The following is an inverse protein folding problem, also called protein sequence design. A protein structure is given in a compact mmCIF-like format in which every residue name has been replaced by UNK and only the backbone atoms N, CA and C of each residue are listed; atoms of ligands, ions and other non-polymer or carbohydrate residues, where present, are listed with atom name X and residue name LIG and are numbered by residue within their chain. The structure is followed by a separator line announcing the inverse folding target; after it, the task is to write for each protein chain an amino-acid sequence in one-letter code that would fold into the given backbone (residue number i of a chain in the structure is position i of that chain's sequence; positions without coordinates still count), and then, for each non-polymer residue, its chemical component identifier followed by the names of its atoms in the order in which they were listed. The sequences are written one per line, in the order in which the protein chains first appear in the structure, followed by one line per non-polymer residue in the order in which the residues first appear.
data_IF_003696260156
#
_entry.id   IF_003696260156
#
_cell.length_a   1.000
_cell.length_b   1.000
_cell.length_c   1.000
_cell.angle_alpha   90.00
_cell.angle_beta   90.00
_cell.angle_gamma   90.00
#
_symmetry.space_group_name_H-M   'P 1'
#
loop_
_entity.id
_entity.type
_entity.pdbx_description
1 polymer ?
#
# COMPACT_ATOMS: atom_id res chain seq x y z
N UNK A 1 17.35 -10.44 -21.06
CA UNK A 1 17.28 -10.62 -19.93
C UNK A 1 17.18 -9.51 -18.88
N UNK A 2 15.89 -8.88 -19.42
CA UNK A 2 15.84 -7.68 -18.62
C UNK A 2 14.88 -7.95 -17.51
N UNK A 3 13.50 -8.95 -17.65
CA UNK A 3 12.56 -9.36 -16.68
C UNK A 3 13.01 -10.13 -15.70
N UNK A 4 14.24 -10.74 -15.98
CA UNK A 4 14.83 -12.17 -14.77
C UNK A 4 15.22 -11.02 -14.08
N UNK A 5 16.11 -9.56 -14.29
CA UNK A 5 16.76 -8.38 -13.20
C UNK A 5 15.49 -8.15 -12.31
N UNK A 6 14.31 -8.11 -13.03
CA UNK A 6 13.09 -7.23 -11.99
C UNK A 6 12.72 -8.50 -11.51
N UNK A 7 12.67 -9.54 -11.67
CA UNK A 7 12.40 -10.85 -10.92
C UNK A 7 13.27 -11.10 -9.54
N UNK A 8 14.49 -10.37 -10.09
CA UNK A 8 15.58 -11.27 -8.80
C UNK A 8 15.85 -9.96 -7.96
N UNK A 9 15.54 -8.78 -8.44
CA UNK A 9 15.47 -7.24 -7.28
C UNK A 9 14.35 -7.92 -6.17
N UNK A 10 12.94 -8.02 -7.03
CA UNK A 10 11.61 -8.32 -6.30
C UNK A 10 11.79 -9.10 -5.47
N UNK A 11 12.28 -10.38 -5.87
CA UNK A 11 12.89 -11.78 -4.87
C UNK A 11 13.83 -11.28 -3.72
N UNK A 12 14.81 -10.65 -4.04
CA UNK A 12 16.07 -9.81 -2.34
C UNK A 12 15.18 -8.65 -2.13
N UNK A 13 13.70 -8.24 -2.28
CA UNK A 13 13.25 -7.41 -1.34
C UNK A 13 11.86 -7.83 -0.48
N UNK A 14 11.62 -8.91 -1.14
CA UNK A 14 10.45 -9.91 -0.39
C UNK A 14 10.34 -11.11 -0.02
N UNK A 15 11.81 -11.66 -0.12
CA UNK A 15 12.59 -13.01 0.49
C UNK A 15 12.95 -12.59 2.23
N UNK A 16 12.54 -13.44 3.13
CA UNK A 16 12.94 -13.39 4.64
C UNK A 16 14.41 -13.95 4.13
N UNK A 17 14.94 -13.00 5.00
CA UNK A 17 16.29 -13.40 5.46
C UNK A 17 17.29 -13.31 7.10
N UNK A 18 17.53 -14.54 6.78
CA UNK A 18 17.98 -14.65 9.12
C UNK A 18 18.27 -12.97 9.55
N UNK A 19 18.76 -12.29 8.79
CA UNK A 19 19.43 -10.69 9.20
C UNK A 19 18.48 -9.40 8.84
N UNK A 20 17.42 -9.92 7.71
CA UNK A 20 16.34 -8.62 7.36
C UNK A 20 15.03 -8.96 7.25
N UNK A 21 14.24 -8.46 7.48
CA UNK A 21 12.24 -8.53 7.79
C UNK A 21 12.13 -8.09 5.98
N UNK A 22 11.23 -8.99 5.26
CA UNK A 22 10.81 -8.69 4.17
C UNK A 22 10.37 -7.70 4.03
N UNK A 23 10.40 -7.01 2.60
CA UNK A 23 9.22 -6.00 2.40
C UNK A 23 7.90 -6.62 1.81
N UNK A 24 6.94 -6.04 2.11
CA UNK A 24 5.90 -6.21 1.37
C UNK A 24 5.94 -6.12 0.45
N UNK A 25 4.82 -6.60 -0.89
CA UNK A 25 4.94 -6.32 -1.81
C UNK A 25 4.52 -5.24 -2.31
N UNK A 26 3.80 -4.48 -2.24
CA UNK A 26 3.80 -2.85 -2.51
C UNK A 26 5.01 -2.06 -1.92
N UNK A 27 5.49 -2.78 -0.92
CA UNK A 27 6.81 -1.34 -0.67
C UNK A 27 7.59 -1.74 -1.53
N UNK A 28 8.15 -2.75 -1.89
CA UNK A 28 8.74 -3.38 -2.93
C UNK A 28 8.44 -2.43 -4.03
N UNK A 29 7.18 -2.35 -4.77
CA UNK A 29 6.92 -1.81 -5.40
C UNK A 29 7.18 -0.64 -6.02
N UNK A 30 7.05 -0.05 -4.70
CA UNK A 30 7.06 1.98 -4.43
C UNK A 30 8.76 1.67 -5.03
N UNK A 31 9.61 0.71 -3.78
CA UNK A 31 10.89 0.74 -4.16
C UNK A 31 11.32 1.05 -5.45
N UNK A 32 11.04 0.26 -6.00
CA UNK A 32 11.35 -0.48 -7.08
C UNK A 32 10.85 0.53 -8.80
N UNK A 33 9.50 1.32 -8.66
CA UNK A 33 9.16 2.10 -9.28
C UNK A 33 9.41 3.71 -8.96
N UNK A 34 9.48 3.81 -7.66
CA UNK A 34 9.62 5.41 -7.54
C UNK A 34 10.83 6.10 -7.16
N UNK A 35 11.00 5.22 -6.25
CA UNK A 35 12.89 5.07 -5.72
C UNK A 35 13.95 4.93 -6.95
N UNK A 36 13.82 4.07 -7.47
CA UNK A 36 14.96 3.29 -8.44
C UNK A 36 14.73 4.01 -10.22
N UNK A 37 13.77 4.98 -10.13
CA UNK A 37 13.59 5.34 -11.42
C UNK A 37 14.46 5.61 -12.52
N UNK A 38 14.06 4.89 -13.58
CA UNK A 38 15.38 5.03 -14.51
C UNK A 38 16.70 3.78 -14.32
N UNK A 39 16.49 2.77 -13.80
CA UNK A 39 17.40 1.76 -13.26
C UNK A 39 16.41 0.44 -14.08
N UNK A 40 15.06 0.87 -14.36
CA UNK A 40 14.35 -0.71 -15.32
C UNK A 40 13.70 0.16 -16.34
N UNK A 41 13.52 -0.85 -17.20
CA UNK A 41 12.88 -0.74 -18.50
C UNK A 41 11.38 -1.18 -18.14
N UNK A 42 10.88 0.47 -18.56
CA UNK A 42 9.12 1.11 -17.38
C UNK A 42 8.29 0.01 -17.72
N UNK A 43 7.97 -0.53 -19.31
CA UNK A 43 7.10 -1.02 -19.99
C UNK A 43 6.64 -2.85 -19.39
N UNK A 44 7.97 -3.24 -18.75
CA UNK A 44 8.19 -4.11 -18.33
C UNK A 44 8.57 -4.92 -16.89
N UNK A 45 8.53 -3.58 -16.12
CA UNK A 45 8.35 -3.45 -14.44
C UNK A 45 6.67 -3.25 -14.51
N UNK A 46 6.14 -2.64 -15.26
CA UNK A 46 4.45 -2.33 -15.22
C UNK A 46 3.97 -4.00 -15.80
N UNK A 47 4.38 -4.52 -16.61
CA UNK A 47 3.64 -5.97 -17.07
C UNK A 47 4.31 -7.01 -15.61
N UNK A 48 5.25 -6.72 -15.01
CA UNK A 48 5.57 -7.74 -13.76
C UNK A 48 4.42 -7.73 -12.69
N UNK A 49 4.53 -6.23 -12.52
CA UNK A 49 3.16 -5.92 -11.24
C UNK A 49 1.99 -6.15 -11.52
N UNK A 50 2.07 -5.66 -12.70
CA UNK A 50 0.53 -5.93 -13.15
C UNK A 50 0.14 -7.69 -12.87
N UNK A 51 0.92 -8.61 -12.85
CA UNK A 51 0.53 -9.59 -13.07
C UNK A 51 1.79 -10.19 -11.59
N UNK A 52 1.45 -9.19 -9.88
CA UNK A 52 2.27 -9.74 -9.29
C UNK A 52 1.26 -8.83 -8.23
N UNK A 53 0.20 -9.91 -6.80
CA UNK A 53 -0.14 -9.27 -6.23
C UNK A 53 0.29 -8.26 -5.06
N UNK A 54 -0.21 -6.82 -5.39
CA UNK A 54 0.74 -5.95 -4.36
C UNK A 54 -0.08 -6.05 -3.13
N UNK A 55 -1.45 -6.22 -3.31
CA UNK A 55 -2.67 -6.12 -2.33
C UNK A 55 -3.05 -7.31 -2.05
N UNK A 56 -3.13 -8.36 -1.44
CA UNK A 56 -3.17 -10.02 -1.63
C UNK A 56 -5.02 -9.67 -0.41
N UNK A 57 -5.83 -11.14 -1.05
CA UNK A 57 -7.14 -10.74 -0.37
C UNK A 57 -6.65 -10.86 1.01
N UNK A 58 -7.77 -10.17 1.63
CA UNK A 58 -7.69 -10.07 3.21
C UNK A 58 -6.83 -9.32 3.51
N UNK A 59 -5.68 -8.62 2.82
CA UNK A 59 -4.98 -7.96 3.54
C UNK A 59 -5.58 -6.68 4.06
N UNK A 60 -5.10 -6.02 5.28
CA UNK A 60 -6.05 -4.47 6.06
C UNK A 60 -5.19 -3.30 5.69
N UNK A 61 -5.50 -2.56 4.94
CA UNK A 61 -4.91 -1.12 4.69
C UNK A 61 -5.46 -0.03 5.73
N UNK A 62 -4.74 0.68 5.57
CA UNK A 62 -5.24 2.14 5.93
C UNK A 62 -4.97 2.95 4.73
N UNK A 63 -6.38 3.29 4.61
CA UNK A 63 -6.56 5.11 3.91
C UNK A 63 -6.68 6.14 4.42
N UNK A 64 -7.05 6.89 3.40
CA UNK A 64 -7.70 8.64 4.04
C UNK A 64 -9.11 8.25 4.22
N UNK A 65 -9.68 7.13 3.71
CA UNK A 65 -11.29 7.19 4.33
C UNK A 65 -11.40 6.62 5.87
N UNK A 66 -10.32 5.89 6.09
CA UNK A 66 -10.06 4.76 7.43
C UNK A 66 -9.50 3.34 7.30
N UNK A 67 -9.53 2.77 7.79
CA UNK A 67 -9.39 0.78 7.65
C UNK A 67 -10.29 0.10 6.86
N UNK A 68 -9.50 -0.58 6.03
CA UNK A 68 -10.01 -1.35 5.17
C UNK A 68 -9.62 -2.47 4.64
N UNK A 69 -9.97 -3.77 4.26
CA UNK A 69 -9.79 -4.64 3.78
C UNK A 69 -9.90 -5.18 2.39
N UNK A 70 -8.67 -5.99 1.47
CA UNK A 70 -9.06 -6.36 0.13
C UNK A 70 -9.37 -7.46 0.24
N UNK A 71 -11.06 -6.93 -0.70
CA UNK A 71 -11.82 -7.90 -1.11
C UNK A 71 -11.01 -8.53 -2.60
N UNK A 72 -10.79 -8.03 -3.30
CA UNK A 72 -10.46 -8.78 -4.69
C UNK A 72 -9.32 -7.77 -5.26
N UNK A 73 -8.09 -8.12 -5.54
CA UNK A 73 -7.55 -8.01 -6.48
C UNK A 73 -6.70 -8.27 -7.97
N UNK A 74 -7.09 -7.52 -9.01
CA UNK A 74 -7.52 -8.25 -10.36
C UNK A 74 -5.85 -8.09 -11.17
N UNK A 75 -6.12 -8.88 -11.65
CA UNK A 75 -4.52 -8.99 -13.12
C UNK A 75 -5.14 -8.32 -13.71
N UNK A 76 -3.89 -7.21 -13.83
CA UNK A 76 -3.49 -6.36 -14.99
C UNK A 76 -4.30 -5.21 -13.78
N UNK A 77 -4.78 -5.30 -12.43
CA UNK A 77 -4.89 -3.93 -11.85
C UNK A 77 -4.41 -3.89 -10.58
N UNK A 78 -3.07 -4.95 -10.25
CA UNK A 78 -3.02 -5.26 -9.16
C UNK A 78 -2.43 -3.99 -7.78
N UNK A 79 -2.22 -2.73 -8.58
CA UNK A 79 -2.42 -1.64 -7.62
C UNK A 79 -3.02 -0.92 -7.10
N UNK A 80 -4.72 -1.47 -7.63
CA UNK A 80 -5.80 -0.57 -7.88
C UNK A 80 -6.97 -1.88 -6.88
N UNK A 81 -6.46 -2.56 -5.62
CA UNK A 81 -7.59 -3.24 -5.40
C UNK A 81 -8.77 -2.85 -5.14
N UNK A 82 -10.29 -3.27 -5.13
CA UNK A 82 -11.74 -3.47 -4.90
C UNK A 82 -11.36 -3.70 -3.14
N UNK A 83 -11.94 -2.84 -2.07
CA UNK A 83 -11.58 -2.96 -0.79
C UNK A 83 -12.84 -2.71 -0.56
N UNK A 84 -12.83 -3.31 1.01
CA UNK A 84 -14.07 -2.86 1.85
C UNK A 84 -14.12 -1.95 2.78
N UNK A 85 -14.42 -1.12 3.22
CA UNK A 85 -14.26 0.19 4.27
C UNK A 85 -15.06 -0.29 5.26
N UNK A 86 -14.17 -0.59 6.48
CA UNK A 86 -14.66 -1.41 7.30
C UNK A 86 -14.67 -0.39 9.03
N UNK A 87 -13.63 0.84 9.02
CA UNK A 87 -13.49 1.30 10.46
C UNK A 87 -13.02 2.95 9.70
N UNK A 88 -13.31 3.54 10.79
CA UNK A 88 -12.89 5.16 10.38
C UNK A 88 -11.39 5.08 10.53
N UNK A 89 -10.93 6.62 10.44
CA UNK A 89 -9.32 6.56 10.85
C UNK A 89 -9.33 6.43 12.15
N UNK A 90 -9.73 6.84 13.02
CA UNK A 90 -9.66 6.42 14.46
C UNK A 90 -9.77 4.95 14.91
N UNK A 91 -9.88 4.31 13.82
CA UNK A 91 -10.42 2.64 14.17
C UNK A 91 -11.87 2.21 14.50
N UNK A 92 -12.71 3.13 14.59
CA UNK A 92 -14.33 3.33 15.11
C UNK A 92 -14.57 1.82 13.82
N UNK A 93 -14.91 0.87 13.82
CA UNK A 93 -16.12 0.16 13.46
C UNK A 93 -17.31 0.87 12.63
N UNK A 94 -17.31 1.30 11.40
CA UNK A 94 -18.81 1.83 10.92
C UNK A 94 -19.63 0.98 11.32
N UNK A 95 -20.99 0.83 10.15
CA UNK A 95 -22.10 0.68 11.13
C UNK A 95 -22.66 0.38 9.71
N UNK A 96 -21.74 0.60 8.23
CA UNK A 96 -22.33 0.08 7.33
C UNK A 96 -20.98 0.31 6.32
N UNK A 97 -20.45 -0.94 6.13
CA UNK A 97 -19.28 -1.20 5.12
C UNK A 97 -19.53 -0.93 3.80
N UNK A 98 -18.48 -0.26 3.24
CA UNK A 98 -18.71 0.48 1.54
C UNK A 98 -17.60 -0.46 0.87
N UNK A 99 -18.01 -1.23 -0.33
CA UNK A 99 -17.11 -1.76 -1.54
C UNK A 99 -16.55 -0.40 -1.88
N UNK A 100 -15.42 0.02 -1.98
CA UNK A 100 -14.50 0.63 -3.00
C UNK A 100 -13.79 0.28 -3.79
N UNK A 101 -13.97 0.68 -4.78
CA UNK A 101 -12.78 0.75 -6.06
C UNK A 101 -11.88 1.61 -6.09
N UNK A 102 -11.08 1.26 -5.67
CA UNK A 102 -9.46 1.95 -6.00
C UNK A 102 -9.04 2.92 -7.35
N UNK A 103 -9.04 1.88 -8.41
CA UNK A 103 -9.15 2.05 -9.44
C UNK A 103 -9.43 3.75 -9.75
N UNK A 104 -11.15 3.59 -9.75
CA UNK A 104 -11.57 4.92 -9.84
C UNK A 104 -11.09 6.11 -9.53
N UNK A 105 -10.29 5.88 -8.21
CA UNK A 105 -10.26 7.00 -7.19
C UNK A 105 -8.48 7.66 -7.98
N UNK A 106 -7.37 6.38 -8.23
CA UNK A 106 -6.57 6.75 -8.92
C UNK A 106 -6.43 6.96 -9.85
N UNK A 107 -7.19 6.51 -11.30
CA UNK A 107 -6.97 6.53 -12.32
C UNK A 107 -7.93 7.66 -13.00
N UNK A 108 -9.19 8.06 -12.29
CA UNK A 108 -10.02 8.95 -12.88
C UNK A 108 -10.11 10.26 -11.74
N UNK A 109 -9.47 10.15 -10.65
CA UNK A 109 -9.85 11.49 -9.68
C UNK A 109 -8.33 11.77 -9.50
N UNK A 110 -7.15 11.32 -10.30
CA UNK A 110 -5.95 10.94 -9.97
C UNK A 110 -5.47 11.44 -8.19
N UNK A 111 -6.18 10.92 -7.27
CA UNK A 111 -6.04 10.70 -5.80
C UNK A 111 -5.45 9.10 -5.73
N UNK A 112 -4.55 9.12 -4.96
CA UNK A 112 -3.98 7.60 -3.72
C UNK A 112 -4.18 7.68 -2.75
N UNK A 113 -5.85 6.98 -2.06
CA UNK A 113 -5.71 7.02 -1.14
C UNK A 113 -5.61 6.05 -0.03
N UNK A 114 -4.11 5.32 -0.99
CA UNK A 114 -3.62 4.27 0.09
C UNK A 114 -2.35 4.86 1.10
N UNK A 115 -2.62 4.83 2.37
CA UNK A 115 -1.55 4.75 3.00
C UNK A 115 -0.42 3.86 3.53
N UNK A 116 1.38 3.85 3.32
CA UNK A 116 1.81 2.44 4.02
C UNK A 116 2.19 2.62 5.20
N UNK A 117 1.67 1.73 6.05
CA UNK A 117 1.81 1.40 7.52
C UNK A 117 3.48 1.95 8.27
N UNK A 118 4.51 1.54 7.05
CA UNK A 118 5.50 1.77 7.28
C UNK A 118 6.17 2.95 7.73
N UNK A 119 5.36 4.05 7.01
CA UNK A 119 6.09 5.42 7.28
C UNK A 119 5.78 5.87 8.94
N UNK A 120 4.42 5.67 9.33
CA UNK A 120 3.86 5.46 10.49
C UNK A 120 4.71 4.98 11.98
N UNK A 121 5.01 3.60 11.50
CA UNK A 121 5.93 2.87 12.16
C UNK A 121 7.25 3.35 12.63
N UNK A 122 7.93 4.30 11.68
CA UNK A 122 9.13 5.40 11.54
C UNK A 122 9.02 6.33 12.51
N UNK A 123 7.51 7.33 12.46
CA UNK A 123 7.57 8.41 13.39
C UNK A 123 7.28 7.91 14.64
N UNK A 124 6.51 6.87 14.86
CA UNK A 124 6.45 6.59 16.23
C UNK A 124 7.89 6.06 16.57
N UNK A 125 8.62 5.46 16.10
CA UNK A 125 9.61 5.00 16.81
C UNK A 125 10.11 6.13 17.52
N UNK A 126 10.46 7.17 16.47
CA UNK A 126 11.41 8.08 16.08
C UNK A 126 11.30 9.15 17.57
N UNK A 127 9.25 9.08 18.06
CA UNK A 127 8.81 10.06 18.78
C UNK A 127 8.73 9.19 20.15
N UNK A 128 9.27 7.94 19.94
CA UNK A 128 9.47 7.34 21.29
C UNK A 128 7.80 7.12 22.14
N UNK A 129 7.03 6.71 21.39
CA UNK A 129 5.59 6.29 21.91
C UNK A 129 5.41 5.13 22.00
N UNK A 130 5.55 4.88 23.19
CA UNK A 130 5.08 3.24 23.09
C UNK A 130 3.41 3.28 22.78
N UNK A 131 2.76 2.55 22.41
CA UNK A 131 1.78 2.13 22.01
C UNK A 131 0.65 1.92 23.63
N UNK A 132 -0.20 3.26 23.13
CA UNK A 132 -0.97 3.62 24.28
C UNK A 132 -2.28 4.26 23.52
N UNK A 133 -3.73 3.43 23.85
CA UNK A 133 -4.58 4.08 23.12
C UNK A 133 -5.01 5.61 22.52
N UNK A 134 -5.32 6.16 21.53
CA UNK A 134 -6.22 6.59 21.10
C UNK A 134 -5.81 8.51 21.71
N UNK A 135 -5.24 8.85 20.47
CA UNK A 135 -5.94 10.47 20.44
C UNK A 135 -5.04 11.49 19.40
N UNK A 136 -5.58 11.88 17.99
CA UNK A 136 -5.95 13.71 17.90
C UNK A 136 -7.12 13.75 16.88
N UNK A 137 -7.85 14.82 17.20
CA UNK A 137 -8.90 15.18 15.95
C UNK A 137 -8.41 15.67 15.01
N UNK A 138 -8.80 16.30 13.95
CA UNK A 138 -8.70 17.25 12.76
C UNK A 138 -8.64 18.31 12.77
N UNK A 139 -7.55 19.35 12.33
CA UNK A 139 -7.78 20.75 11.93
C UNK A 139 -7.84 20.76 10.94
N UNK A 140 -8.91 21.24 10.99
CA UNK A 140 -9.46 21.96 9.89
C UNK A 140 -8.75 23.49 9.41
N UNK A 141 -8.08 24.00 8.41
CA UNK A 141 -8.99 24.75 7.85
C UNK A 141 -8.49 25.28 6.31
N UNK A 142 -9.70 24.83 5.80
CA UNK A 142 -10.07 25.60 4.50
C UNK A 142 -9.67 27.37 4.13
N UNK A 143 -8.43 27.91 3.54
CA UNK A 143 -8.28 29.22 3.12
C UNK A 143 -7.13 29.83 2.71
#
# INVERSE_FOLDING_TARGET
AKITAIADVYDALTSERPYKKAYMPNIAYNIMHNISKGQFDQDLLDTFFNNVALYPEGAVLKTTFGFAVVKESRFGRTTTPTIILFADTNGKLLNERSVIDLYHFIHELGVDPSYYLEEERKKDAAAGIKSSGVSTAPRAQLN
#
